data_IF_430110446302
#
_entry.id   IF_430110446302
#
_cell.length_a   1.000
_cell.length_b   1.000
_cell.length_c   1.000
_cell.angle_alpha   90.00
_cell.angle_beta   90.00
_cell.angle_gamma   90.00
#
_symmetry.space_group_name_H-M   'P 1'
#
loop_
_entity.id
_entity.type
_entity.pdbx_description
1 polymer ?
#
# COMPACT_ATOMS: atom_id res chain seq x y z
N UNK A 1 38.03 -2.77 7.32
CA UNK A 1 36.72 -3.79 7.41
C UNK A 1 35.79 -3.09 8.49
N UNK A 2 34.68 -2.73 7.86
CA UNK A 2 33.49 -2.76 8.90
C UNK A 2 32.83 -3.86 8.42
N UNK A 3 32.79 -5.20 9.54
CA UNK A 3 32.37 -6.24 9.26
C UNK A 3 30.35 -6.10 9.26
N UNK A 4 30.05 -6.43 7.85
CA UNK A 4 28.67 -6.60 7.75
C UNK A 4 28.26 -7.89 8.61
N UNK A 5 27.66 -7.26 9.71
CA UNK A 5 26.84 -8.48 9.99
C UNK A 5 25.35 -8.60 9.65
N UNK A 6 25.30 -9.99 8.52
CA UNK A 6 24.35 -10.38 7.94
C UNK A 6 23.09 -10.29 8.79
N UNK A 7 22.31 -9.19 8.47
CA UNK A 7 21.01 -9.02 9.32
C UNK A 7 20.35 -10.60 9.20
N UNK A 8 19.39 -11.20 10.17
CA UNK A 8 18.95 -12.04 10.50
C UNK A 8 17.74 -12.69 9.10
N UNK A 9 17.19 -12.00 8.32
CA UNK A 9 16.43 -12.03 7.26
C UNK A 9 17.06 -12.26 5.96
N UNK A 10 18.92 -11.61 5.91
CA UNK A 10 19.35 -12.14 4.84
C UNK A 10 19.95 -13.64 5.38
N UNK A 11 20.11 -13.61 5.85
CA UNK A 11 20.74 -14.90 6.23
C UNK A 11 19.66 -16.16 6.58
N UNK A 12 18.27 -15.94 6.65
CA UNK A 12 17.12 -16.50 6.49
C UNK A 12 16.73 -17.40 4.97
N UNK A 13 17.14 -15.61 4.29
CA UNK A 13 16.02 -15.39 2.35
C UNK A 13 17.62 -16.47 2.02
N UNK A 14 18.96 -16.25 2.04
CA UNK A 14 19.92 -17.21 1.27
C UNK A 14 19.75 -18.85 1.75
N UNK A 15 18.92 -18.98 2.94
CA UNK A 15 18.62 -20.55 3.08
C UNK A 15 17.37 -20.94 2.68
N UNK A 16 16.32 -20.28 2.19
CA UNK A 16 15.57 -20.44 1.39
C UNK A 16 15.77 -20.07 -0.20
N UNK A 17 16.36 -19.54 -0.26
CA UNK A 17 16.91 -19.45 -1.97
C UNK A 17 16.47 -20.58 -2.91
N UNK A 18 17.18 -21.49 -2.36
CA UNK A 18 17.43 -23.08 -2.90
C UNK A 18 16.35 -23.46 -2.84
N UNK A 19 15.27 -23.21 -1.29
CA UNK A 19 13.90 -24.12 -1.51
C UNK A 19 12.83 -23.54 -1.98
N UNK A 20 13.01 -22.27 -2.58
CA UNK A 20 11.85 -21.84 -3.01
C UNK A 20 12.28 -21.52 -4.85
N UNK A 21 13.15 -22.68 -5.10
CA UNK A 21 13.10 -22.55 -6.63
C UNK A 21 12.22 -23.61 -7.49
N UNK A 22 11.53 -23.37 -8.66
CA UNK A 22 11.17 -24.52 -9.58
C UNK A 22 9.56 -24.75 -8.01
N UNK A 23 9.67 -26.18 -8.90
CA UNK A 23 8.46 -26.58 -7.83
C UNK A 23 8.67 -26.92 -6.55
N UNK A 24 9.62 -27.12 -5.59
CA UNK A 24 9.94 -26.82 -4.38
C UNK A 24 9.45 -25.63 -3.63
N UNK A 25 9.03 -24.37 -4.38
CA UNK A 25 8.11 -23.03 -3.86
C UNK A 25 7.24 -23.42 -3.53
N UNK A 26 6.20 -24.80 -3.81
CA UNK A 26 4.87 -24.96 -3.33
C UNK A 26 5.05 -26.65 -1.90
N UNK A 27 6.39 -26.88 -1.83
CA UNK A 27 6.63 -27.71 -0.50
C UNK A 27 5.91 -27.28 0.66
N UNK A 28 5.23 -27.89 1.31
CA UNK A 28 4.18 -27.18 2.75
C UNK A 28 5.37 -27.29 3.99
N UNK A 29 6.35 -27.95 3.90
CA UNK A 29 7.31 -27.56 4.63
C UNK A 29 8.12 -27.29 4.42
N UNK A 30 8.20 -26.09 3.88
CA UNK A 30 9.25 -24.21 3.83
C UNK A 30 7.92 -23.18 4.68
N UNK A 31 6.89 -23.76 5.08
CA UNK A 31 6.06 -22.37 5.91
C UNK A 31 6.73 -22.40 6.73
N UNK A 32 7.16 -22.62 7.72
CA UNK A 32 7.59 -22.60 9.16
C UNK A 32 9.30 -21.23 8.81
N UNK A 33 9.69 -22.01 7.76
CA UNK A 33 10.80 -21.16 7.27
C UNK A 33 10.00 -20.04 6.69
N UNK A 34 9.43 -19.59 5.94
CA UNK A 34 8.63 -18.58 5.11
C UNK A 34 8.11 -17.46 6.43
N UNK A 35 7.59 -18.54 7.04
CA UNK A 35 7.40 -17.45 8.51
C UNK A 35 8.02 -16.74 9.57
N UNK A 36 9.12 -17.94 9.64
CA UNK A 36 10.47 -16.91 10.39
C UNK A 36 10.72 -15.97 9.40
N UNK A 37 11.41 -15.68 7.74
CA UNK A 37 11.54 -14.27 7.29
C UNK A 37 10.43 -13.49 7.22
N UNK A 38 9.25 -14.20 7.29
CA UNK A 38 8.37 -12.77 6.94
C UNK A 38 7.84 -11.78 8.29
N UNK A 39 8.57 -12.53 9.50
CA UNK A 39 8.36 -11.62 10.97
C UNK A 39 10.07 -10.73 10.79
N UNK A 40 10.63 -11.55 10.55
CA UNK A 40 12.33 -10.62 10.36
C UNK A 40 11.93 -9.66 9.50
N UNK A 41 10.75 -9.82 8.04
CA UNK A 41 11.08 -8.79 7.53
C UNK A 41 10.10 -7.25 7.87
N UNK A 42 9.39 -8.17 8.57
CA UNK A 42 8.46 -6.89 10.15
C UNK A 42 9.26 -6.65 10.83
N UNK A 43 10.49 -6.63 11.48
CA UNK A 43 11.73 -6.18 12.53
C UNK A 43 12.26 -5.47 12.06
N UNK A 44 12.88 -6.26 10.63
CA UNK A 44 14.49 -5.15 10.45
C UNK A 44 14.62 -4.19 9.08
N UNK A 45 12.75 -3.95 8.75
CA UNK A 45 12.06 -2.97 7.75
C UNK A 45 13.07 -3.50 6.17
N UNK A 46 12.96 -5.01 6.41
CA UNK A 46 13.26 -5.53 4.85
C UNK A 46 11.84 -5.97 4.02
N UNK A 47 11.59 -5.73 2.72
CA UNK A 47 10.90 -6.81 1.53
C UNK A 47 11.51 -7.34 1.19
N UNK A 48 10.09 -8.36 0.75
CA UNK A 48 10.81 -9.58 -0.40
C UNK A 48 9.07 -9.62 -1.08
N UNK A 49 9.05 -9.62 -2.17
CA UNK A 49 8.09 -9.81 -2.93
C UNK A 49 7.42 -10.95 -2.76
N UNK A 50 8.96 -12.11 -3.58
CA UNK A 50 8.24 -13.44 -3.46
C UNK A 50 8.34 -14.37 -2.54
N UNK A 51 9.29 -13.83 -1.04
CA UNK A 51 8.79 -14.53 0.07
C UNK A 51 7.40 -13.88 0.64
N UNK A 52 6.76 -13.04 0.12
CA UNK A 52 5.49 -12.59 0.78
C UNK A 52 4.41 -13.66 0.31
N UNK A 53 4.58 -13.36 -1.76
CA UNK A 53 3.19 -14.30 -2.37
C UNK A 53 3.47 -15.45 -1.93
N UNK A 54 4.69 -16.34 -2.07
CA UNK A 54 4.92 -17.40 -2.18
C UNK A 54 4.11 -18.07 -0.62
N UNK A 55 4.64 -17.36 0.54
CA UNK A 55 3.74 -17.83 1.47
C UNK A 55 2.53 -17.58 1.81
N UNK A 56 1.47 -17.11 0.83
CA UNK A 56 0.22 -16.54 0.97
C UNK A 56 -0.30 -17.89 0.10
N UNK A 57 0.43 -17.94 -1.12
CA UNK A 57 0.15 -18.97 -1.92
C UNK A 57 -0.11 -20.46 -1.20
N UNK A 58 1.22 -20.55 -0.90
CA UNK A 58 1.00 -22.06 0.55
C UNK A 58 0.12 -21.92 1.57
N UNK A 59 -0.58 -21.34 1.80
CA UNK A 59 -1.75 -21.18 2.39
C UNK A 59 -2.96 -21.16 2.18
N UNK A 60 -3.08 -20.59 0.47
CA UNK A 60 -4.03 -21.41 -0.18
C UNK A 60 -4.36 -22.36 -0.59
N UNK A 61 -3.18 -22.66 -1.07
CA UNK A 61 -2.77 -24.60 -1.08
C UNK A 61 -2.95 -25.15 0.14
N UNK A 62 -2.47 -25.43 1.26
CA UNK A 62 -2.74 -25.79 2.56
C UNK A 62 -3.19 -25.14 3.68
N UNK A 63 -4.70 -25.13 3.45
CA UNK A 63 -5.22 -24.54 4.51
C UNK A 63 -5.42 -24.41 5.80
N UNK A 64 -4.75 -25.98 6.39
CA UNK A 64 -4.47 -26.95 7.74
C UNK A 64 -3.10 -25.86 8.27
N UNK A 65 -2.17 -25.17 7.74
CA UNK A 65 -1.37 -24.94 7.81
C UNK A 65 -1.56 -23.01 7.91
N UNK A 66 -2.24 -22.57 7.88
CA UNK A 66 -3.02 -21.32 7.90
C UNK A 66 -2.31 -20.61 8.96
N UNK A 67 -1.89 -19.40 8.74
CA UNK A 67 -1.54 -18.56 10.12
C UNK A 67 -1.84 -17.17 10.07
N UNK A 68 -2.92 -16.66 10.34
CA UNK A 68 -3.64 -15.24 10.38
C UNK A 68 -2.63 -13.79 10.56
N UNK A 69 -2.07 -14.11 11.75
CA UNK A 69 -0.89 -13.12 12.20
C UNK A 69 0.06 -12.95 11.05
N UNK A 70 0.50 -14.05 10.22
CA UNK A 70 1.74 -14.15 9.06
C UNK A 70 0.76 -13.46 8.29
N UNK A 71 -0.33 -13.29 7.85
CA UNK A 71 -0.99 -12.81 6.75
C UNK A 71 -0.92 -11.21 7.25
N UNK A 72 -1.23 -11.44 8.10
CA UNK A 72 -1.49 -9.94 8.89
C UNK A 72 -0.57 -8.87 8.50
N UNK A 73 0.47 -9.46 8.61
CA UNK A 73 1.88 -9.20 9.11
C UNK A 73 2.57 -8.85 7.62
N UNK A 74 2.13 -10.00 6.52
CA UNK A 74 2.39 -9.60 5.06
C UNK A 74 1.47 -8.51 4.22
N UNK A 75 0.54 -8.02 4.75
CA UNK A 75 -0.18 -7.42 4.23
C UNK A 75 -0.27 -5.78 5.05
N UNK A 76 0.37 -5.75 6.09
CA UNK A 76 0.94 -4.37 6.13
C UNK A 76 2.52 -4.32 5.64
N UNK A 77 3.00 -5.27 5.56
CA UNK A 77 4.47 -4.99 5.25
C UNK A 77 4.63 -4.54 3.05
N UNK A 78 2.83 -4.63 2.64
CA UNK A 78 3.20 -4.88 1.18
C UNK A 78 2.34 -3.41 1.46
N UNK A 79 1.96 -2.73 2.13
CA UNK A 79 1.38 -1.04 2.34
C UNK A 79 2.62 -0.49 2.39
N UNK A 80 3.64 -0.78 3.03
CA UNK A 80 4.73 -0.10 3.45
C UNK A 80 5.37 0.32 1.41
N UNK A 81 5.03 -0.79 0.48
CA UNK A 81 5.67 -0.59 -0.66
C UNK A 81 4.57 0.08 -1.78
N UNK A 82 3.78 1.00 -0.92
CA UNK A 82 3.08 1.61 -2.28
C UNK A 82 4.04 2.81 -2.69
N UNK A 83 3.63 2.68 -4.01
CA UNK A 83 2.57 2.28 -5.17
C UNK A 83 2.33 1.32 -5.72
N UNK A 84 3.74 0.15 -5.30
CA UNK A 84 3.32 -0.94 -6.05
C UNK A 84 2.15 -2.09 -5.48
N UNK A 85 1.85 -2.60 -6.66
CA UNK A 85 0.56 -3.32 -6.75
C UNK A 85 0.68 -4.61 -5.56
N UNK A 86 1.82 -4.92 -4.62
CA UNK A 86 1.80 -5.77 -3.95
C UNK A 86 0.79 -5.91 -3.28
N UNK A 87 0.22 -5.08 -2.67
CA UNK A 87 -0.99 -5.15 -1.47
C UNK A 87 -2.26 -5.26 -1.83
N UNK A 88 -2.55 -5.17 -3.79
CA UNK A 88 -3.74 -5.63 -4.25
C UNK A 88 -3.58 -7.42 -4.82
N UNK A 89 -2.14 -7.76 -5.17
CA UNK A 89 -1.94 -9.36 -5.12
C UNK A 89 -2.25 -9.90 -3.72
N UNK A 90 -1.45 -9.29 -2.97
CA UNK A 90 -2.07 -10.20 -1.46
C UNK A 90 -2.79 -10.30 -1.21
N UNK A 91 -3.70 -8.90 -1.40
CA UNK A 91 -5.50 -9.79 -1.11
C UNK A 91 -6.17 -10.34 -2.20
N UNK A 92 -6.00 -11.09 -3.58
CA UNK A 92 -5.97 -11.95 -4.18
C UNK A 92 -6.04 -13.46 -3.84
N UNK A 93 -5.37 -13.20 -3.11
CA UNK A 93 -4.49 -14.49 -2.73
C UNK A 93 -4.78 -14.73 -1.30
N UNK A 94 -5.84 -14.46 -0.93
CA UNK A 94 -6.22 -14.63 0.75
C UNK A 94 -7.48 -15.25 0.31
N UNK A 95 -8.24 -16.10 1.12
CA UNK A 95 -9.26 -16.63 0.49
C UNK A 95 -10.85 -16.26 1.33
N UNK A 96 -11.86 -16.01 0.12
CA UNK A 96 -12.76 -15.18 0.95
C UNK A 96 -13.69 -15.50 1.83
N UNK A 97 -13.39 -16.43 2.09
CA UNK A 97 -13.89 -16.55 3.74
C UNK A 97 -13.12 -16.32 4.92
N UNK A 98 -11.73 -16.27 4.66
CA UNK A 98 -10.99 -15.81 5.76
C UNK A 98 -11.29 -14.38 5.91
N UNK A 99 -11.43 -13.50 5.24
CA UNK A 99 -11.45 -11.96 4.59
C UNK A 99 -12.22 -11.48 5.67
N UNK A 100 -13.27 -12.73 6.54
CA UNK A 100 -14.26 -11.81 7.05
C UNK A 100 -13.48 -11.89 8.64
N UNK A 101 -12.35 -12.10 9.20
CA UNK A 101 -11.75 -12.20 10.59
C UNK A 101 -11.79 -10.80 10.71
N UNK A 102 -12.07 -10.01 11.88
CA UNK A 102 -12.12 -8.54 12.48
C UNK A 102 -10.83 -7.87 12.39
N UNK A 103 -9.61 -8.64 12.49
CA UNK A 103 -8.41 -7.95 12.31
C UNK A 103 -7.95 -7.90 11.35
N UNK A 104 -8.34 -8.78 10.18
CA UNK A 104 -7.93 -8.72 8.51
C UNK A 104 -8.62 -7.64 7.87
N UNK A 105 -10.08 -7.49 8.47
CA UNK A 105 -10.84 -6.19 7.87
C UNK A 105 -10.11 -4.96 8.63
N UNK A 106 -9.56 -4.74 9.71
CA UNK A 106 -9.01 -3.80 10.39
C UNK A 106 -7.94 -3.01 9.25
N UNK A 107 -6.97 -3.99 8.59
CA UNK A 107 -6.04 -3.99 7.67
C UNK A 107 -6.08 -3.72 6.22
N UNK A 108 -7.43 -4.25 5.76
CA UNK A 108 -7.81 -4.30 4.68
C UNK A 108 -8.38 -2.57 4.78
N UNK A 109 -9.42 -2.48 5.53
CA UNK A 109 -9.92 -1.02 5.91
C UNK A 109 -8.60 0.12 5.36
N UNK A 110 -7.56 -0.37 6.42
CA UNK A 110 -6.09 0.43 6.24
C UNK A 110 -5.51 0.72 4.86
N UNK A 111 -5.25 -0.45 4.19
CA UNK A 111 -4.95 -0.58 2.68
C UNK A 111 -6.03 0.23 1.77
N UNK A 112 -7.42 0.51 1.96
CA UNK A 112 -8.12 1.00 1.01
C UNK A 112 -8.14 2.75 1.64
N UNK A 113 -8.00 2.96 2.64
CA UNK A 113 -7.45 4.82 3.19
C UNK A 113 -6.13 4.88 2.55
N UNK A 114 -5.22 4.20 2.27
CA UNK A 114 -4.18 4.46 1.80
C UNK A 114 -3.93 4.50 0.25
N UNK A 115 -4.51 3.14 -0.25
CA UNK A 115 -4.81 3.44 -1.79
C UNK A 115 -5.44 4.55 -2.26
N UNK A 116 -6.63 5.34 -1.12
CA UNK A 116 -7.52 6.61 -1.63
C UNK A 116 -6.82 7.83 -1.58
N UNK A 117 -5.61 7.54 -0.87
CA UNK A 117 -4.28 8.81 -0.68
C UNK A 117 -5.13 9.94 0.58
N UNK A 118 -6.04 8.87 1.27
CA UNK A 118 -6.50 9.85 2.25
C UNK A 118 -5.47 9.89 3.67
N UNK A 119 -4.56 10.65 3.47
CA UNK A 119 -3.71 10.53 4.58
C UNK A 119 -3.73 11.10 6.18
N UNK A 120 -4.88 11.66 6.17
CA UNK A 120 -5.95 12.93 7.36
C UNK A 120 -6.30 11.13 7.84
N UNK A 121 -6.84 10.76 7.52
CA UNK A 121 -7.55 9.64 8.24
C UNK A 121 -6.71 8.73 8.63
N UNK A 122 -6.05 8.32 7.81
CA UNK A 122 -4.24 7.51 8.19
C UNK A 122 -3.88 7.93 9.65
N UNK A 123 -3.19 9.37 9.35
CA UNK A 123 -2.86 9.69 10.67
C UNK A 123 -3.19 9.91 12.22
N UNK A 124 -4.82 9.69 11.60
CA UNK A 124 -5.65 9.97 12.90
C UNK A 124 -5.83 8.31 13.67
N UNK A 125 -5.72 7.43 12.52
CA UNK A 125 -5.66 5.91 13.08
C UNK A 125 -4.73 5.56 13.75
N UNK A 126 -3.33 6.18 12.83
CA UNK A 126 -2.10 6.05 13.53
C UNK A 126 -1.52 6.34 15.30
N UNK A 127 -2.57 7.39 14.98
CA UNK A 127 -2.43 7.90 16.24
C UNK A 127 -3.16 7.59 17.37
N UNK A 128 -4.60 7.04 17.17
CA UNK A 128 -5.45 6.31 17.87
C UNK A 128 -6.62 7.62 18.03
N UNK A 129 -6.61 8.94 17.37
CA UNK A 129 -7.50 9.59 17.42
C UNK A 129 -8.69 9.60 16.79
N UNK A 130 -8.85 8.31 16.24
CA UNK A 130 -10.35 8.31 14.97
C UNK A 130 -11.39 7.85 15.89
N UNK A 131 -12.39 8.20 15.63
CA UNK A 131 -13.71 7.79 16.39
C UNK A 131 -13.97 6.73 15.57
N UNK A 132 -14.35 5.33 15.98
CA UNK A 132 -15.13 4.24 15.84
C UNK A 132 -16.09 5.06 14.70
N UNK A 133 -16.07 3.93 13.68
CA UNK A 133 -17.11 3.86 12.38
C UNK A 133 -17.32 2.89 12.08
N UNK A 134 -18.00 2.68 11.46
CA UNK A 134 -18.64 0.82 10.10
C UNK A 134 -17.41 0.27 9.92
N UNK A 135 -16.57 1.33 9.47
CA UNK A 135 -15.38 0.85 8.68
C UNK A 135 -14.10 0.58 9.81
N UNK A 136 -14.14 1.37 11.30
CA UNK A 136 -12.87 1.25 11.72
C UNK A 136 -14.07 0.82 13.33
N UNK A 137 -14.50 -0.19 13.68
CA UNK A 137 -14.97 -0.77 14.70
C UNK A 137 -14.09 -0.64 16.06
N UNK A 138 -13.05 -0.66 15.70
CA UNK A 138 -11.79 -0.55 17.00
C UNK A 138 -10.40 0.13 16.45
N UNK A 139 -10.82 1.15 16.12
CA UNK A 139 -9.10 1.89 15.72
C UNK A 139 -8.17 1.75 16.48
N UNK A 140 -8.19 1.56 17.30
CA UNK A 140 -6.64 1.55 18.54
C UNK A 140 -6.24 0.15 18.12
N UNK A 141 -7.08 -0.44 17.82
CA UNK A 141 -5.93 -1.51 17.30
C UNK A 141 -5.15 -1.15 16.32
N UNK A 142 -5.80 -0.62 15.58
CA UNK A 142 -4.81 -0.21 14.19
C UNK A 142 -3.22 -0.09 14.78
N UNK A 143 -3.15 0.85 15.42
CA UNK A 143 -1.72 1.46 15.95
C UNK A 143 -1.05 0.22 17.10
N UNK A 144 -1.56 -0.53 17.45
CA UNK A 144 -1.01 -1.89 17.87
C UNK A 144 -0.82 -3.12 16.85
N UNK A 145 -1.68 -2.78 15.63
CA UNK A 145 -1.39 -4.17 14.71
C UNK A 145 -0.07 -3.51 13.61
N UNK A 146 0.30 -2.29 13.58
CA UNK A 146 1.44 -1.51 12.96
C UNK A 146 2.62 -1.26 13.51
N UNK A 147 2.36 -1.52 15.10
CA UNK A 147 3.38 -1.00 16.05
C UNK A 147 4.84 -1.99 15.80
N UNK A 148 4.47 -3.76 15.99
CA UNK A 148 5.89 -4.60 15.30
C UNK A 148 6.40 -4.33 13.49
N UNK A 149 5.91 -3.24 12.67
CA UNK A 149 6.16 -3.65 11.68
C UNK A 149 7.00 -2.32 11.42
N UNK A 150 8.76 -2.65 11.87
CA UNK A 150 9.68 -1.46 11.27
C UNK A 150 9.12 -0.49 10.30
N UNK A 151 9.24 0.88 10.48
CA UNK A 151 9.74 1.58 9.41
C UNK A 151 8.26 2.39 8.93
N UNK A 152 7.13 1.43 9.28
CA UNK A 152 5.73 1.71 8.68
C UNK A 152 5.04 2.97 8.21
N UNK A 153 5.14 3.51 9.22
CA UNK A 153 5.14 4.94 8.89
C UNK A 153 6.09 6.36 8.58
N UNK A 154 7.43 5.70 8.07
CA UNK A 154 8.45 6.21 7.21
C UNK A 154 7.79 5.79 5.94
N UNK A 155 7.47 4.63 5.44
CA UNK A 155 6.96 4.59 4.45
C UNK A 155 5.94 4.74 4.00
N UNK A 156 5.05 5.33 4.99
CA UNK A 156 3.65 6.16 4.41
C UNK A 156 4.04 7.15 4.34
N UNK A 157 4.63 8.17 4.58
CA UNK A 157 5.73 9.37 4.43
C UNK A 157 6.39 9.68 2.85
N UNK A 158 7.12 8.51 2.97
CA UNK A 158 7.78 8.26 1.50
C UNK A 158 6.50 8.31 0.27
N UNK A 159 5.81 7.31 0.83
CA UNK A 159 4.49 7.06 -0.04
C UNK A 159 3.29 8.93 -0.11
N UNK A 160 3.52 8.78 0.50
CA UNK A 160 2.72 10.50 0.48
C UNK A 160 3.68 11.54 -0.33
N UNK A 161 4.77 11.55 -0.10
CA UNK A 161 6.20 12.59 -1.09
C UNK A 161 5.60 12.19 -2.29
N UNK A 162 5.81 11.07 -2.42
CA UNK A 162 5.85 10.52 -4.21
C UNK A 162 4.58 10.90 -4.53
N UNK A 163 3.34 10.60 -3.98
CA UNK A 163 1.99 11.56 -4.43
C UNK A 163 1.96 12.46 -5.26
N UNK A 164 2.63 13.60 -4.37
CA UNK A 164 2.48 14.85 -3.57
C UNK A 164 3.72 15.88 -5.26
N UNK A 165 4.82 14.77 -5.28
CA UNK A 165 5.80 14.69 -6.69
C UNK A 165 4.92 14.56 -8.01
N UNK A 166 3.75 13.83 -7.97
CA UNK A 166 2.99 13.62 -8.98
C UNK A 166 2.04 14.42 -9.24
N UNK A 167 1.48 15.04 -8.30
CA UNK A 167 0.17 16.01 -7.93
C UNK A 167 0.01 17.06 -8.16
N UNK A 168 0.59 17.62 -7.29
CA UNK A 168 0.92 19.19 -6.82
C UNK A 168 2.14 20.05 -8.24
N UNK A 169 2.37 20.72 -8.19
CA UNK A 169 3.12 22.04 -8.66
C UNK A 169 3.57 22.77 -7.73
N UNK A 170 2.47 23.22 -6.63
CA UNK A 170 3.34 24.13 -5.16
C UNK A 170 1.94 23.47 -4.64
N UNK A 171 3.11 23.24 -3.43
CA UNK A 171 2.18 22.95 -2.25
C UNK A 171 2.82 23.85 -0.77
N UNK A 172 1.59 24.27 0.08
CA UNK A 172 1.42 25.17 0.95
C UNK A 172 2.21 24.27 2.40
N UNK A 173 3.45 24.59 3.12
CA UNK A 173 4.26 24.04 3.88
C UNK A 173 3.17 23.36 5.06
N UNK A 174 2.05 24.13 5.68
CA UNK A 174 0.87 23.84 6.16
C UNK A 174 0.19 22.41 5.82
N UNK A 175 0.05 22.49 4.91
CA UNK A 175 -0.32 21.59 4.05
C UNK A 175 -0.07 20.16 3.81
N UNK A 176 1.50 20.57 3.58
CA UNK A 176 2.62 19.40 3.66
C UNK A 176 2.86 18.53 4.84
N UNK A 177 3.04 19.56 6.00
CA UNK A 177 2.84 18.91 7.25
C UNK A 177 1.98 17.97 7.79
N UNK A 178 0.52 18.58 7.33
CA UNK A 178 -0.79 17.91 7.26
C UNK A 178 -0.73 16.50 6.95
N UNK A 179 -0.41 16.68 5.44
CA UNK A 179 -0.12 15.06 5.26
C UNK A 179 1.10 14.46 5.52
N UNK A 180 1.64 14.93 5.92
CA UNK A 180 3.20 13.95 6.26
C UNK A 180 2.67 13.58 8.03
N UNK A 181 1.77 13.85 8.60
CA UNK A 181 1.11 13.24 9.75
C UNK A 181 2.09 14.52 11.05
N UNK A 182 2.24 15.85 10.98
CA UNK A 182 2.62 16.69 11.74
C UNK A 182 3.62 16.47 11.94
N UNK A 183 4.53 16.04 10.81
CA UNK A 183 5.80 16.38 11.20
C UNK A 183 6.92 17.72 11.49
N UNK A 184 7.92 17.54 11.97
CA UNK A 184 8.25 18.85 12.47
C UNK A 184 8.90 19.45 10.89
N UNK A 185 9.44 21.28 11.64
CA UNK A 185 9.78 21.71 10.22
C UNK A 185 11.30 21.02 9.47
N UNK A 186 12.46 20.41 10.65
CA UNK A 186 13.33 20.00 9.78
C UNK A 186 12.94 18.76 8.54
N UNK A 187 12.27 17.97 9.77
CA UNK A 187 11.68 16.80 8.44
C UNK A 187 11.30 17.26 7.58
N UNK A 188 10.24 18.38 7.42
CA UNK A 188 10.16 18.68 5.89
C UNK A 188 10.97 18.98 5.10
N UNK A 189 12.05 19.70 5.68
CA UNK A 189 13.40 20.36 4.67
C UNK A 189 14.13 18.58 3.88
N UNK A 190 14.16 17.65 4.96
CA UNK A 190 14.63 16.78 4.70
C UNK A 190 14.10 15.94 3.57
N UNK A 191 12.27 15.69 3.53
CA UNK A 191 11.45 15.11 3.11
C UNK A 191 11.80 16.18 1.23
N UNK A 192 11.94 17.98 1.05
CA UNK A 192 12.38 18.63 0.43
C UNK A 192 13.64 18.38 -0.59
N UNK A 193 14.69 18.25 0.09
CA UNK A 193 15.67 17.96 -0.38
C UNK A 193 15.86 16.66 -1.12
N UNK A 194 15.13 15.44 -0.26
CA UNK A 194 15.42 14.49 -0.97
C UNK A 194 14.77 13.85 -2.36
N UNK A 195 13.29 14.93 -2.50
CA UNK A 195 12.59 15.00 -3.13
C UNK A 195 12.71 16.06 -4.45
N UNK A 196 13.86 17.02 -4.03
CA UNK A 196 14.10 18.12 -4.87
C UNK A 196 12.88 19.22 -4.78
N UNK A 197 12.92 19.16 -3.91
CA UNK A 197 11.49 20.23 -4.05
C UNK A 197 12.55 21.74 -4.08
N UNK A 198 11.72 22.75 -4.26
CA UNK A 198 12.25 24.38 -3.71
C UNK A 198 11.55 24.79 -2.98
N UNK A 199 12.02 25.29 -1.84
CA UNK A 199 11.45 26.11 -0.87
C UNK A 199 11.52 27.52 -1.62
N UNK A 200 10.03 28.06 -1.33
CA UNK A 200 10.15 29.65 -2.59
C UNK A 200 9.16 30.30 -0.52
N UNK A 201 9.26 31.57 -0.98
CA UNK A 201 8.47 32.68 0.30
C UNK A 201 8.96 32.48 1.28
N UNK A 202 10.18 32.24 1.59
CA UNK A 202 11.15 32.12 2.54
C UNK A 202 10.20 30.83 3.20
N UNK A 203 10.13 30.09 2.70
CA UNK A 203 9.79 28.62 2.86
C UNK A 203 8.10 28.19 3.22
N UNK A 204 7.52 28.98 3.08
CA UNK A 204 5.95 29.26 3.12
C UNK A 204 5.26 28.22 2.61
N UNK A 205 5.87 28.14 0.91
CA UNK A 205 5.45 27.24 -0.29
C UNK A 205 6.66 26.39 -0.74
N UNK A 206 6.49 25.05 -1.17
CA UNK A 206 6.98 24.67 -1.58
C UNK A 206 7.05 24.19 -3.37
N UNK A 207 7.66 24.27 -3.86
CA UNK A 207 7.53 24.07 -5.83
C UNK A 207 7.92 23.09 -5.94
N UNK A 208 7.32 21.80 -6.50
CA UNK A 208 7.45 20.71 -6.59
C UNK A 208 8.21 20.50 -7.75
N UNK A 209 7.02 20.44 -9.14
CA UNK A 209 8.07 20.57 -10.46
C UNK A 209 6.29 21.41 -11.38
N UNK A 210 7.17 21.54 -12.40
CA UNK A 210 5.93 22.09 -13.74
C UNK A 210 5.78 20.86 -14.48
N UNK A 211 4.79 20.16 -14.34
CA UNK A 211 3.79 19.41 -15.01
C UNK A 211 3.31 19.28 -16.44
N UNK A 212 3.08 20.42 -16.97
CA UNK A 212 2.47 21.23 -18.26
C UNK A 212 3.09 20.48 -19.43
N UNK A 213 4.47 19.92 -19.33
CA UNK A 213 4.86 19.25 -20.66
C UNK A 213 4.71 17.67 -20.50
N UNK A 214 4.34 17.17 -19.25
CA UNK A 214 3.88 15.78 -19.12
C UNK A 214 2.02 15.65 -19.36
N UNK A 215 1.83 16.46 -19.58
CA UNK A 215 0.31 16.76 -19.55
C UNK A 215 -0.07 16.56 -20.74
N UNK A 216 -0.29 15.76 -21.70
CA UNK A 216 -0.98 15.10 -22.98
C UNK A 216 -2.47 15.71 -23.05
N UNK A 217 -2.56 16.68 -23.61
CA UNK A 217 -4.28 17.13 -23.88
C UNK A 217 -4.76 15.93 -25.25
N UNK A 218 -5.59 15.11 -25.12
CA UNK A 218 -5.51 13.61 -25.35
C UNK A 218 -6.94 14.63 -26.45
N UNK A 219 -6.86 15.11 -27.72
CA UNK A 219 -8.29 15.32 -28.26
C UNK A 219 -8.94 14.17 -28.57
N UNK A 220 -9.98 14.30 -28.11
CA UNK A 220 -10.62 13.01 -28.35
C UNK A 220 -11.60 13.57 -29.28
N UNK A 221 -11.22 12.92 -30.71
CA UNK A 221 -11.98 12.89 -31.84
C UNK A 221 -13.25 11.37 -31.76
N UNK A 222 -14.23 12.45 -31.43
CA UNK A 222 -15.60 11.47 -31.16
C UNK A 222 -16.01 10.90 -32.63
N UNK A 223 -15.68 9.50 -32.61
CA UNK A 223 -16.01 8.89 -33.88
C UNK A 223 -17.91 8.36 -34.29
N UNK A 224 -18.33 9.19 -33.23
CA UNK A 224 -19.82 8.85 -33.28
C UNK A 224 -20.78 9.50 -34.39
N UNK A 225 -21.04 8.65 -35.70
CA UNK A 225 -21.68 9.26 -36.52
C UNK A 225 -23.66 9.04 -35.50
N UNK A 226 -24.12 10.19 -36.81
CA UNK A 226 -25.82 9.70 -36.32
C UNK A 226 -26.38 8.41 -36.77
N UNK A 227 -25.46 7.62 -37.81
CA UNK A 227 -26.39 6.10 -37.90
C UNK A 227 -25.49 5.06 -36.81
N UNK A 228 -24.38 5.11 -35.74
CA UNK A 228 -24.33 4.50 -35.05
C UNK A 228 -25.45 4.70 -34.01
N UNK A 229 -25.59 5.44 -33.63
CA UNK A 229 -26.54 5.89 -32.66
C UNK A 229 -28.14 5.88 -33.17
N UNK A 230 -28.12 5.47 -34.25
CA UNK A 230 -29.80 5.15 -34.68
C UNK A 230 -29.68 3.75 -34.59
N UNK A 231 -28.38 2.77 -35.12
CA UNK A 231 -28.31 1.60 -35.36
C UNK A 231 -28.40 1.07 -33.46
N UNK A 232 -28.19 1.77 -32.44
CA UNK A 232 -28.19 1.24 -31.19
C UNK A 232 -29.65 1.28 -30.54
N UNK A 233 -30.30 2.85 -30.80
CA UNK A 233 -32.01 2.83 -30.73
C UNK A 233 -32.29 1.86 -31.26
N UNK A 234 -32.30 1.32 -32.54
CA UNK A 234 -33.62 0.24 -33.36
C UNK A 234 -33.28 -1.06 -32.50
N UNK A 235 -31.98 -1.36 -32.01
CA UNK A 235 -31.63 -2.54 -31.22
C UNK A 235 -32.00 -2.46 -30.08
N UNK A 236 -32.23 -1.22 -29.25
CA UNK A 236 -32.34 -1.59 -27.20
C UNK A 236 -34.14 -1.46 -27.57
N UNK A 237 -34.40 -2.96 -26.77
CA UNK A 237 -36.09 -2.94 -26.95
C UNK A 237 -36.60 -2.31 -25.91
N UNK A 238 -37.79 -1.09 -26.57
CA UNK A 238 -38.39 -0.30 -26.12
C UNK A 238 -39.30 -1.53 -24.46
N UNK A 239 -39.06 -1.08 -23.66
CA UNK A 239 -39.72 -1.27 -22.09
C UNK A 239 -41.04 -0.30 -22.57
N UNK A 240 -41.82 -1.41 -22.97
CA UNK A 240 -43.58 0.03 -22.57
C UNK A 240 -43.66 -0.32 -21.03
N UNK A 241 -43.38 1.02 -20.11
CA UNK A 241 -43.88 0.72 -18.83
C UNK A 241 -45.58 0.70 -19.41
N UNK A 242 -46.10 -0.18 -18.89
CA UNK A 242 -47.38 -0.15 -18.72
C UNK A 242 -48.38 0.32 -17.19
N UNK A 243 -48.71 1.61 -17.43
CA UNK A 243 -48.87 2.14 -15.88
C UNK A 243 -50.11 0.95 -15.01
#
# INVERSE_FOLDING_TARGET
QVQYTMGQFDALKSSLDDHIQGVNRYNPENVTELQQCVAAMASENRYDRDIALTTLKLYQLNPDKYDEATVRTILLKTLTVLPGADFALAKCLIDANRINSPELRLVLNLGSVLESCDYATFWKLAKGEYAADDKFKAPAEIAKLMKPIAGFEEAVRVFACRVISTTFQCIERAQLVRLLGGVNEAKVGEYARKFGWEAREKGAVYYIANHDSTIKSRNIDERLTFSNVHEVLVHTPVQTVIE
#
